data_IF_032730561781
#
_entry.id   IF_032730561781
#
_cell.length_a   1.000
_cell.length_b   1.000
_cell.length_c   1.000
_cell.angle_alpha   90.00
_cell.angle_beta   90.00
_cell.angle_gamma   90.00
#
_symmetry.space_group_name_H-M   'P 1'
#
loop_
_entity.id
_entity.type
_entity.pdbx_description
1 polymer ?
#
# COMPACT_ATOMS: atom_id res chain seq x y z
N UNK A 1 1.46 48.57 49.53
CA UNK A 1 1.06 47.82 48.60
C UNK A 1 1.60 47.68 47.58
N UNK A 2 1.74 46.49 47.20
CA UNK A 2 1.81 46.03 45.95
C UNK A 2 1.43 44.59 45.37
N UNK A 3 0.38 43.82 45.47
CA UNK A 3 0.26 42.35 45.73
C UNK A 3 0.92 41.92 44.31
N UNK A 4 1.63 40.46 44.91
CA UNK A 4 2.06 39.41 44.52
C UNK A 4 0.96 38.35 43.75
N UNK A 5 0.68 39.28 42.52
CA UNK A 5 -0.35 38.45 41.21
C UNK A 5 0.20 36.90 41.10
N UNK A 6 -0.08 35.75 41.67
CA UNK A 6 0.49 34.52 41.65
C UNK A 6 0.24 34.12 40.15
N UNK A 7 1.15 34.17 39.74
CA UNK A 7 0.83 33.07 38.49
C UNK A 7 0.61 31.95 38.25
N UNK A 8 -0.23 31.23 38.70
CA UNK A 8 -0.43 30.00 38.67
C UNK A 8 -0.62 29.59 37.23
N UNK A 9 0.68 28.49 36.86
CA UNK A 9 1.02 28.59 35.29
C UNK A 9 0.00 26.96 35.37
N UNK A 10 -1.09 27.12 34.84
CA UNK A 10 -1.90 25.97 34.03
C UNK A 10 -0.96 25.12 33.16
N UNK A 11 -0.58 24.22 33.86
CA UNK A 11 0.38 22.86 32.84
C UNK A 11 -1.37 22.05 32.00
N UNK A 12 -1.81 22.11 31.34
CA UNK A 12 -2.27 21.40 30.78
C UNK A 12 -1.68 20.88 29.79
N UNK A 13 -1.69 19.17 30.37
CA UNK A 13 -1.36 17.96 30.08
C UNK A 13 -1.83 18.18 29.37
N UNK A 14 -2.07 17.57 27.65
CA UNK A 14 -2.33 17.49 26.63
C UNK A 14 -2.27 15.89 26.78
N UNK A 15 -2.86 14.97 27.28
CA UNK A 15 -2.80 13.75 27.64
C UNK A 15 -3.33 13.45 25.95
N UNK A 16 -2.48 13.22 25.16
CA UNK A 16 -2.90 12.29 24.09
C UNK A 16 -3.08 10.90 24.26
N UNK A 17 -4.62 10.65 24.23
CA UNK A 17 -4.90 9.11 24.53
C UNK A 17 -4.49 9.02 22.83
N UNK A 18 -3.48 8.18 22.74
CA UNK A 18 -2.94 7.56 21.53
C UNK A 18 -4.12 5.96 21.76
N UNK A 19 -4.96 6.41 21.10
CA UNK A 19 -6.01 4.87 20.62
C UNK A 19 -4.97 3.99 19.83
N UNK A 20 -4.85 2.48 20.59
CA UNK A 20 -4.44 1.71 19.48
C UNK A 20 -5.26 1.71 18.11
N UNK A 21 -4.32 1.80 17.32
CA UNK A 21 -4.64 2.03 15.73
C UNK A 21 -4.96 0.86 15.60
N UNK A 22 -6.47 0.51 14.96
CA UNK A 22 -7.37 -0.38 14.42
C UNK A 22 -6.77 -0.93 13.31
N UNK A 23 -7.03 -2.64 13.30
CA UNK A 23 -6.59 -3.40 12.23
C UNK A 23 -6.66 -2.72 10.44
N UNK A 24 -7.92 -2.10 10.64
CA UNK A 24 -8.19 -1.31 9.24
C UNK A 24 -7.21 -0.13 9.07
N UNK A 25 -6.73 0.59 9.34
CA UNK A 25 -5.77 1.77 9.54
C UNK A 25 -4.48 0.76 9.61
N UNK A 26 -4.26 0.25 10.29
CA UNK A 26 -2.70 -0.46 9.74
C UNK A 26 -3.08 -1.32 8.25
N UNK A 27 -3.91 -2.10 8.17
CA UNK A 27 -3.98 -2.43 6.67
C UNK A 27 -3.92 -1.31 5.66
N UNK A 28 -4.64 -0.19 5.78
CA UNK A 28 -4.52 0.83 4.99
C UNK A 28 -3.26 1.23 4.90
N UNK A 29 -1.99 1.48 5.90
CA UNK A 29 -0.92 2.05 5.81
C UNK A 29 -0.12 1.03 5.69
N UNK A 30 -0.03 -0.47 5.61
CA UNK A 30 0.89 -1.46 4.92
C UNK A 30 0.52 -1.06 3.40
N UNK A 31 -0.83 -0.75 2.64
CA UNK A 31 -1.15 -0.75 1.28
C UNK A 31 -0.31 0.68 0.96
N UNK A 32 -0.21 1.71 1.74
CA UNK A 32 0.30 3.56 1.28
C UNK A 32 1.90 2.99 1.08
N UNK A 33 2.35 2.04 2.09
CA UNK A 33 3.89 1.78 2.42
C UNK A 33 4.10 1.18 1.58
N UNK A 34 3.65 0.33 1.32
CA UNK A 34 3.50 -0.57 -0.34
C UNK A 34 3.97 0.36 -1.48
N UNK A 35 2.81 1.18 -1.83
CA UNK A 35 2.85 1.39 -2.75
C UNK A 35 4.17 2.63 -3.40
N UNK A 36 4.54 3.38 -1.73
CA UNK A 36 5.24 4.09 -1.72
C UNK A 36 6.81 3.30 -2.43
N UNK A 37 6.83 2.12 -1.70
CA UNK A 37 8.56 1.51 -1.92
C UNK A 37 8.24 0.78 -3.57
N UNK A 38 7.13 0.65 -4.00
CA UNK A 38 6.63 0.38 -5.70
C UNK A 38 7.06 1.80 -6.10
N UNK A 39 6.80 2.73 -6.14
CA UNK A 39 7.00 3.95 -6.80
C UNK A 39 8.43 4.28 -6.68
N UNK A 40 9.40 3.93 -5.38
CA UNK A 40 10.82 3.92 -5.44
C UNK A 40 11.44 2.94 -5.95
N UNK A 41 10.48 1.94 -6.46
CA UNK A 41 11.34 0.77 -7.12
C UNK A 41 12.29 0.35 -5.81
N UNK A 42 12.23 -0.12 -5.18
CA UNK A 42 12.39 -0.68 -4.01
C UNK A 42 12.22 -2.16 -3.69
N UNK A 43 12.47 -2.98 -4.44
CA UNK A 43 11.72 -4.73 -4.35
C UNK A 43 12.14 -5.23 -2.91
N UNK A 44 12.93 -4.54 -2.48
CA UNK A 44 13.81 -5.11 -0.87
C UNK A 44 12.56 -5.00 0.48
N UNK A 45 12.01 -3.75 0.29
CA UNK A 45 11.29 -2.83 1.29
C UNK A 45 9.72 -3.39 0.88
N UNK A 46 9.66 -3.17 -0.94
CA UNK A 46 7.99 -4.15 -0.50
C UNK A 46 7.78 -5.06 -0.46
N UNK A 47 9.36 -6.16 -0.48
CA UNK A 47 9.09 -7.34 -0.06
C UNK A 47 9.22 -8.04 1.22
N UNK A 48 9.20 -6.73 2.21
CA UNK A 48 9.19 -6.79 3.50
C UNK A 48 8.15 -6.90 3.67
N UNK A 49 6.96 -6.48 3.32
CA UNK A 49 5.40 -6.55 3.29
C UNK A 49 4.74 -7.75 3.10
N UNK A 50 5.60 -8.71 2.58
CA UNK A 50 5.24 -10.13 1.63
C UNK A 50 5.52 -11.06 2.54
N UNK A 51 4.63 -11.73 2.86
CA UNK A 51 5.04 -13.17 3.47
C UNK A 51 5.51 -14.46 2.97
N UNK A 52 6.35 -14.70 3.57
CA UNK A 52 7.14 -16.18 3.32
C UNK A 52 6.51 -17.30 2.47
N UNK A 53 4.78 -17.30 3.00
CA UNK A 53 3.97 -17.98 2.45
C UNK A 53 3.45 -17.43 1.16
N UNK A 54 3.59 -16.64 0.39
CA UNK A 54 2.67 -16.09 -0.75
C UNK A 54 2.83 -16.99 -1.04
N UNK A 55 1.34 -16.98 -2.30
CA UNK A 55 1.14 -17.65 -3.36
C UNK A 55 0.33 -16.72 -4.43
N UNK A 56 0.72 -16.74 -5.33
CA UNK A 56 -0.24 -16.02 -6.50
C UNK A 56 -1.31 -17.18 -7.19
N UNK A 57 -1.99 -16.55 -8.15
CA UNK A 57 -2.80 -17.84 -8.56
C UNK A 57 -1.83 -18.46 -10.04
N UNK A 58 -0.82 -18.24 -10.11
CA UNK A 58 -0.17 -18.76 -11.13
C UNK A 58 0.77 -19.79 -10.19
N UNK A 59 0.69 -19.92 -8.98
CA UNK A 59 1.59 -20.45 -7.59
C UNK A 59 3.20 -20.20 -7.78
N UNK A 60 3.21 -18.81 -8.25
CA UNK A 60 4.25 -18.29 -7.50
C UNK A 60 4.66 -17.99 -6.72
N UNK A 61 5.80 -18.39 -5.84
CA UNK A 61 5.85 -17.75 -4.42
C UNK A 61 6.89 -16.53 -4.48
N UNK A 62 7.17 -15.98 -2.78
CA UNK A 62 8.07 -14.83 -2.49
C UNK A 62 9.11 -14.53 -3.49
N UNK A 63 9.23 -15.26 -3.86
CA UNK A 63 11.04 -15.43 -4.39
C UNK A 63 11.09 -15.44 -6.58
N UNK A 64 9.77 -16.01 -6.41
CA UNK A 64 9.48 -15.94 -8.09
C UNK A 64 9.02 -14.35 -8.09
N UNK A 65 8.28 -14.07 -7.29
CA UNK A 65 7.72 -12.06 -6.97
C UNK A 65 8.82 -11.44 -6.99
N UNK A 66 9.67 -11.38 -6.17
CA UNK A 66 11.23 -10.76 -6.09
C UNK A 66 11.61 -10.62 -7.42
N UNK A 67 11.60 -11.93 -8.05
CA UNK A 67 12.35 -11.65 -9.51
C UNK A 67 11.47 -11.05 -10.85
N UNK A 68 10.22 -11.00 -10.77
CA UNK A 68 9.10 -10.60 -11.47
C UNK A 68 9.23 -8.63 -11.21
N UNK A 69 9.53 -8.14 -9.95
CA UNK A 69 9.16 -7.07 -9.52
C UNK A 69 10.62 -6.67 -9.91
N UNK A 70 11.93 -6.83 -9.64
CA UNK A 70 13.42 -6.84 -10.90
C UNK A 70 12.98 -6.52 -11.84
N UNK A 71 12.44 -7.16 -12.87
CA UNK A 71 12.41 -7.45 -14.09
C UNK A 71 11.87 -6.11 -14.61
N UNK A 72 10.22 -5.96 -14.13
CA UNK A 72 9.75 -5.13 -14.00
C UNK A 72 10.39 -3.30 -13.82
N UNK A 73 10.90 -3.57 -12.36
CA UNK A 73 11.78 -1.97 -12.64
C UNK A 73 12.93 -1.61 -13.38
N UNK A 74 13.45 -2.89 -14.12
CA UNK A 74 14.10 -3.04 -15.17
C UNK A 74 13.72 -2.30 -16.30
N UNK A 75 12.35 -2.56 -16.68
CA UNK A 75 12.07 -2.04 -17.76
C UNK A 75 11.73 -0.80 -17.75
N UNK A 76 10.92 -0.09 -16.60
CA UNK A 76 10.32 1.29 -16.71
C UNK A 76 11.12 2.21 -15.49
N UNK A 77 11.59 2.50 -16.34
CA UNK A 77 12.68 3.97 -15.67
C UNK A 77 11.95 5.26 -14.63
N UNK A 78 10.28 4.80 -14.45
CA UNK A 78 9.67 5.71 -13.28
C UNK A 78 8.26 4.75 -12.83
N UNK A 79 7.70 4.72 -12.42
CA UNK A 79 7.11 4.37 -11.73
C UNK A 79 6.07 4.92 -10.91
N UNK A 80 4.82 5.45 -11.33
CA UNK A 80 3.69 6.54 -10.86
C UNK A 80 2.59 5.57 -10.40
N UNK A 81 2.05 5.61 -9.28
CA UNK A 81 1.05 4.76 -8.37
C UNK A 81 0.41 5.49 -8.09
N UNK A 82 -1.27 5.78 -8.59
CA UNK A 82 -2.26 6.28 -7.36
C UNK A 82 -3.31 4.83 -6.91
N UNK A 83 -3.44 4.90 -5.73
CA UNK A 83 -4.13 3.59 -5.43
C UNK A 83 -5.10 4.05 -4.39
N UNK A 84 -6.46 3.36 -4.74
CA UNK A 84 -7.66 3.46 -4.15
C UNK A 84 -8.27 1.94 -3.44
N UNK A 85 -8.28 2.26 -2.22
CA UNK A 85 -8.83 0.88 -1.40
C UNK A 85 -10.72 1.00 -1.86
N UNK A 86 -10.95 0.32 -2.72
CA UNK A 86 -12.14 -0.30 -3.29
C UNK A 86 -13.25 -1.17 -2.18
N UNK A 87 -12.36 -1.80 -1.98
CA UNK A 87 -13.24 -2.37 -0.65
C UNK A 87 -11.66 -2.97 0.39
N UNK A 88 -12.42 -3.07 1.56
CA UNK A 88 -11.50 -3.53 2.91
C UNK A 88 -12.40 -4.50 4.05
N UNK A 89 -12.09 -6.10 3.91
CA UNK A 89 -13.17 -6.73 4.56
C UNK A 89 -11.94 -7.23 5.81
N UNK A 90 -12.90 -7.84 6.68
CA UNK A 90 -11.94 -8.45 7.86
C UNK A 90 -12.32 -9.88 7.92
N UNK A 91 -12.49 -10.98 7.03
CA UNK A 91 -13.16 -11.92 7.34
C UNK A 91 -12.51 -13.10 8.69
N UNK A 92 -11.79 -13.05 9.89
CA UNK A 92 -11.17 -12.96 10.41
C UNK A 92 -10.39 -12.12 11.22
N UNK A 93 -10.08 -11.98 12.46
CA UNK A 93 -9.53 -11.32 13.11
C UNK A 93 -7.65 -10.77 13.34
N UNK A 94 -7.08 -11.88 12.04
CA UNK A 94 -5.76 -12.21 11.74
C UNK A 94 -5.83 -11.81 9.93
N UNK A 95 -7.01 -12.05 9.62
CA UNK A 95 -7.65 -11.83 8.19
C UNK A 95 -7.73 -10.79 7.74
N UNK A 96 -7.32 -10.08 6.64
CA UNK A 96 -7.89 -9.26 5.89
C UNK A 96 -7.91 -9.18 4.31
N UNK A 97 -8.85 -8.99 3.35
CA UNK A 97 -9.42 -8.99 2.46
C UNK A 97 -9.54 -7.52 1.38
N UNK A 98 -8.75 -7.03 0.52
CA UNK A 98 -8.66 -5.61 0.14
C UNK A 98 -9.08 -5.78 -1.44
N UNK A 99 -9.94 -5.13 -2.18
CA UNK A 99 -9.86 -4.58 -3.21
C UNK A 99 -9.00 -3.54 -3.71
N UNK A 100 -8.10 -3.35 -4.27
CA UNK A 100 -7.26 -1.96 -4.82
C UNK A 100 -7.37 -1.61 -5.88
N UNK A 101 -7.62 -0.30 -5.99
CA UNK A 101 -7.44 0.10 -7.72
C UNK A 101 -7.03 1.15 -7.92
N UNK A 102 -5.09 0.53 -8.51
CA UNK A 102 -3.97 1.04 -9.34
C UNK A 102 -4.49 1.65 -10.36
N UNK A 103 -4.19 2.71 -10.72
CA UNK A 103 -3.98 3.76 -11.56
C UNK A 103 -2.37 3.88 -11.85
N UNK A 104 -2.07 3.50 -12.94
CA UNK A 104 -0.63 3.78 -13.74
C UNK A 104 -0.15 4.65 -14.72
N UNK A 105 0.25 5.94 -14.28
CA UNK A 105 1.08 6.80 -14.86
C UNK A 105 2.55 6.89 -15.42
N UNK A 106 2.69 6.63 -16.91
CA UNK A 106 3.96 6.68 -17.60
C UNK A 106 4.11 5.24 -18.28
N UNK A 107 3.86 4.38 -18.14
CA UNK A 107 3.59 3.33 -19.01
C UNK A 107 3.20 3.10 -20.65
N UNK A 108 3.05 4.58 -20.86
CA UNK A 108 3.17 4.41 -22.41
C UNK A 108 4.53 5.27 -23.51
N UNK A 109 4.92 3.52 -24.04
CA UNK A 109 5.90 4.05 -24.77
C UNK A 109 5.66 4.21 -26.06
N UNK A 110 5.79 5.36 -26.84
CA UNK A 110 5.38 6.29 -28.10
C UNK A 110 5.43 7.57 -28.67
N UNK A 111 6.51 8.40 -28.96
CA UNK A 111 6.64 9.54 -29.19
C UNK A 111 5.04 10.02 -29.61
N UNK A 112 4.06 9.75 -29.85
CA UNK A 112 2.59 10.51 -30.04
C UNK A 112 2.17 10.67 -28.58
N UNK A 113 2.15 11.52 -28.43
CA UNK A 113 1.54 12.04 -26.99
C UNK A 113 0.21 12.35 -27.17
N UNK A 114 -0.86 12.02 -26.60
CA UNK A 114 -2.44 12.50 -26.74
C UNK A 114 -3.28 11.46 -25.80
N UNK A 115 -2.93 10.06 -25.93
CA UNK A 115 -3.51 8.75 -25.01
C UNK A 115 -2.94 9.21 -23.29
N UNK A 116 -3.35 10.18 -22.32
CA UNK A 116 -3.16 10.34 -21.03
C UNK A 116 -3.80 8.67 -20.45
N UNK A 117 -3.99 8.08 -21.67
CA UNK A 117 -4.36 6.48 -20.88
C UNK A 117 -3.68 6.02 -19.99
N UNK A 118 -4.09 6.17 -18.47
CA UNK A 118 -3.46 4.88 -16.70
C UNK A 118 -3.88 4.02 -17.34
N UNK A 119 -2.90 3.06 -17.15
CA UNK A 119 -3.24 1.51 -17.26
C UNK A 119 -3.88 1.64 -15.92
N UNK A 120 -5.42 0.89 -16.01
CA UNK A 120 -6.05 0.85 -14.63
C UNK A 120 -6.31 -0.63 -14.41
N UNK A 121 -5.70 -1.04 -12.98
CA UNK A 121 -5.77 -2.20 -12.38
C UNK A 121 -6.80 -2.56 -11.36
N UNK A 122 -7.29 -3.75 -11.17
CA UNK A 122 -7.31 -4.31 -10.14
C UNK A 122 -6.84 -5.28 -9.57
N UNK A 123 -6.35 -5.17 -8.31
CA UNK A 123 -5.64 -6.08 -7.16
C UNK A 123 -6.71 -6.43 -6.03
N UNK A 124 -6.76 -8.11 -6.25
CA UNK A 124 -7.46 -8.64 -5.17
C UNK A 124 -6.07 -9.24 -4.50
N UNK A 125 -6.11 -8.33 -2.88
CA UNK A 125 -5.12 -8.88 -2.10
C UNK A 125 -5.49 -9.81 -0.14
N UNK A 126 -5.07 -10.32 -0.46
CA UNK A 126 -5.46 -11.28 0.69
C UNK A 126 -4.20 -10.81 1.65
N UNK A 127 -4.57 -10.15 3.15
CA UNK A 127 -3.20 -10.29 3.87
C UNK A 127 -3.49 -11.00 5.44
N UNK A 128 -2.71 -11.74 6.07
CA UNK A 128 -2.30 -12.25 7.31
C UNK A 128 -1.92 -11.60 8.41
N UNK A 129 -2.33 -11.48 9.61
CA UNK A 129 -1.72 -10.99 10.41
C UNK A 129 0.05 -12.09 10.77
N UNK A 130 1.02 -11.49 10.66
CA UNK A 130 1.85 -12.70 11.65
C UNK A 130 2.79 -11.45 12.40
N UNK A 131 2.69 -12.67 13.40
CA UNK A 131 2.76 -11.71 14.64
C UNK A 131 2.26 -10.65 15.18
N UNK A 132 3.05 -9.03 14.82
CA UNK A 132 2.05 -8.24 14.58
C UNK A 132 2.48 -6.95 13.32
N UNK A 133 2.88 -7.87 12.08
CA UNK A 133 2.85 -7.19 10.77
C UNK A 133 1.95 -7.86 10.10
N UNK A 134 1.08 -7.15 9.50
CA UNK A 134 0.28 -7.72 7.91
C UNK A 134 1.06 -7.64 7.14
N UNK A 135 1.26 -8.90 6.32
CA UNK A 135 1.96 -9.41 5.39
C UNK A 135 0.92 -9.76 4.21
N UNK A 136 1.01 -9.76 2.88
CA UNK A 136 0.68 -10.18 2.01
C UNK A 136 0.50 -11.85 1.65
N UNK A 137 -0.42 -12.38 1.67
CA UNK A 137 -0.11 -14.18 1.71
C UNK A 137 -0.51 -14.56 0.07
N UNK A 138 -1.46 -13.40 -0.67
CA UNK A 138 -2.17 -13.82 -1.76
C UNK A 138 -2.63 -12.09 -2.76
N UNK A 139 -1.83 -12.09 -3.91
CA UNK A 139 -2.48 -10.86 -4.34
C UNK A 139 -2.80 -11.64 -6.14
N UNK A 140 -4.18 -11.09 -6.98
CA UNK A 140 -4.27 -11.28 -8.03
C UNK A 140 -4.15 -10.17 -8.93
N UNK A 141 -3.59 -10.24 -9.82
CA UNK A 141 -3.93 -8.61 -10.74
C UNK A 141 -4.63 -8.97 -12.27
N UNK A 142 -5.61 -7.75 -12.47
CA UNK A 142 -6.37 -8.01 -13.29
C UNK A 142 -6.62 -6.36 -13.61
N UNK A 143 -6.08 -6.05 -15.39
CA UNK A 143 -6.55 -5.10 -16.04
C UNK A 143 -8.02 -4.72 -16.30
N UNK A 144 -7.96 -3.60 -16.03
CA UNK A 144 -9.37 -2.91 -16.44
C UNK A 144 -9.38 -2.67 -17.67
N UNK A 145 -9.91 -2.57 -18.72
CA UNK A 145 -9.63 -1.86 -19.81
C UNK A 145 -9.73 -0.88 -20.21
N UNK A 146 -8.78 0.10 -20.58
CA UNK A 146 -8.37 1.69 -20.55
C UNK A 146 -9.84 2.41 -20.31
N UNK A 147 -10.06 3.17 -19.91
CA UNK A 147 -11.05 4.31 -19.80
C UNK A 147 -10.17 4.75 -21.26
N UNK A 148 -11.06 5.13 -22.54
CA UNK A 148 -11.29 5.92 -23.40
C UNK A 148 -11.64 6.93 -23.18
N UNK A 149 -10.87 7.89 -23.26
CA UNK A 149 -11.40 9.53 -23.60
C UNK A 149 -12.42 9.85 -24.30
#
# INVERSE_FOLDING_TARGET
MLKAVSLALLVLGVVACSRPEGPEAQVRRVIGAMQTAAQARDTNDLLAFVSDRYKDPYDRGREELSRLLRGYFLAYRSVHLLTRVDSLEFPFEDEARATILVGMAGAGSGPSSWDVAADLYEIRVTFALEGRDWKVTHAQWQRLAGVRP
#
